data_IF_264435133801
#
_entry.id   IF_264435133801
#
_cell.length_a   1.000
_cell.length_b   1.000
_cell.length_c   1.000
_cell.angle_alpha   90.00
_cell.angle_beta   90.00
_cell.angle_gamma   90.00
#
_symmetry.space_group_name_H-M   'P 1'
#
loop_
_entity.id
_entity.type
_entity.pdbx_description
1 polymer ?
#
# COMPACT_ATOMS: atom_id res chain seq x y z
N UNK A 1 17.60 -0.56 -8.67
CA UNK A 1 17.49 -0.17 -9.98
C UNK A 1 16.61 -0.39 -10.55
N UNK A 2 15.91 0.04 -11.51
CA UNK A 2 15.00 -0.37 -12.54
C UNK A 2 15.56 -1.54 -13.57
N UNK A 3 14.71 -2.94 -13.79
CA UNK A 3 14.94 -3.28 -14.78
C UNK A 3 15.02 -2.82 -16.24
N UNK A 4 14.20 -2.21 -16.34
CA UNK A 4 13.93 -1.55 -17.68
C UNK A 4 15.10 -0.30 -18.53
N UNK A 5 15.54 0.38 -17.09
CA UNK A 5 17.02 0.96 -16.91
C UNK A 5 17.87 0.22 -17.46
N UNK A 6 18.04 -0.51 -17.00
CA UNK A 6 19.72 -1.68 -17.34
C UNK A 6 19.43 -2.04 -18.98
N UNK A 7 17.89 -2.84 -19.57
CA UNK A 7 17.67 -2.99 -20.20
C UNK A 7 17.99 -1.85 -21.42
N UNK A 8 17.97 -0.71 -21.21
CA UNK A 8 17.41 0.64 -21.92
C UNK A 8 19.47 0.71 -22.21
N UNK A 9 20.26 0.46 -20.97
CA UNK A 9 21.50 0.85 -21.23
C UNK A 9 21.84 -0.03 -22.01
N UNK A 10 21.97 -1.46 -21.32
CA UNK A 10 22.28 -2.63 -22.48
C UNK A 10 22.26 -2.69 -24.26
N UNK A 11 21.22 -1.85 -24.13
CA UNK A 11 20.67 -2.00 -25.80
C UNK A 11 20.95 -0.87 -27.10
N UNK A 12 21.58 -0.08 -25.60
CA UNK A 12 22.27 1.59 -26.03
C UNK A 12 23.68 1.55 -25.95
N UNK A 13 24.31 3.33 -25.89
CA UNK A 13 26.10 2.85 -25.93
C UNK A 13 26.43 2.58 -24.26
N UNK A 14 27.03 1.39 -24.30
CA UNK A 14 27.41 0.88 -23.22
C UNK A 14 28.89 1.49 -22.94
N UNK A 15 28.36 2.94 -22.40
CA UNK A 15 29.58 3.92 -21.72
C UNK A 15 29.18 3.81 -20.36
N UNK A 16 30.44 4.10 -19.62
CA UNK A 16 30.40 4.37 -18.08
C UNK A 16 29.50 5.61 -17.76
N UNK A 17 30.15 6.64 -18.07
CA UNK A 17 28.92 8.09 -18.44
C UNK A 17 27.59 8.24 -18.58
N UNK A 18 27.08 6.99 -19.39
CA UNK A 18 25.72 6.49 -19.39
C UNK A 18 24.97 5.31 -18.54
N UNK A 19 25.91 4.67 -17.86
CA UNK A 19 25.63 3.91 -16.68
C UNK A 19 24.08 4.89 -15.71
N UNK A 20 23.22 4.15 -15.45
CA UNK A 20 22.05 4.86 -15.13
C UNK A 20 21.82 5.15 -13.71
N UNK A 21 21.03 6.38 -12.99
CA UNK A 21 21.47 6.70 -11.43
C UNK A 21 20.04 7.02 -11.26
N UNK A 22 19.87 6.55 -9.77
CA UNK A 22 18.75 6.63 -9.29
C UNK A 22 19.00 8.09 -8.31
N UNK A 23 18.10 8.84 -8.25
CA UNK A 23 18.46 10.26 -7.51
C UNK A 23 16.70 9.98 -6.56
N UNK A 24 16.56 10.57 -5.77
CA UNK A 24 15.62 10.89 -5.08
C UNK A 24 15.67 11.87 -4.13
N UNK A 25 14.93 13.14 -3.73
CA UNK A 25 15.56 14.43 -2.93
C UNK A 25 14.16 14.24 -2.12
N UNK A 26 14.05 14.58 -1.58
CA UNK A 26 13.66 14.78 0.26
C UNK A 26 13.49 16.50 0.23
N UNK A 27 12.67 17.12 0.13
CA UNK A 27 12.66 18.71 0.09
C UNK A 27 11.93 18.96 2.02
N UNK A 28 12.39 19.67 2.53
CA UNK A 28 12.17 19.75 4.08
C UNK A 28 11.29 21.30 4.46
N UNK A 29 10.50 21.16 5.23
CA UNK A 29 9.76 22.50 5.48
C UNK A 29 11.39 23.75 5.60
N UNK A 30 11.29 25.00 5.28
CA UNK A 30 12.69 25.79 5.07
C UNK A 30 12.56 25.94 7.03
N UNK A 31 13.99 25.53 7.36
CA UNK A 31 14.40 26.31 8.91
C UNK A 31 15.41 26.60 8.79
N UNK A 32 16.49 27.21 9.89
CA UNK A 32 17.32 27.76 10.05
C UNK A 32 18.54 27.16 9.80
N UNK A 33 18.67 25.63 9.54
CA UNK A 33 19.95 24.59 9.71
C UNK A 33 20.70 25.17 7.90
N UNK A 34 21.61 26.00 8.05
CA UNK A 34 22.27 26.02 6.91
C UNK A 34 23.06 24.75 6.09
N UNK A 35 23.28 23.90 6.68
CA UNK A 35 23.47 22.33 6.37
C UNK A 35 22.79 22.00 5.62
N UNK A 36 21.55 22.45 5.37
CA UNK A 36 20.81 21.52 4.81
C UNK A 36 20.17 22.38 3.46
N UNK A 37 20.59 23.53 3.57
CA UNK A 37 19.91 24.79 2.46
C UNK A 37 20.79 24.73 0.99
N UNK A 38 20.28 24.28 0.09
CA UNK A 38 21.17 24.66 -1.29
C UNK A 38 20.19 24.83 -2.30
N UNK A 39 21.35 24.52 -3.68
CA UNK A 39 20.24 24.24 -4.91
C UNK A 39 20.77 22.99 -5.59
N UNK A 40 21.03 21.89 -5.04
CA UNK A 40 21.78 20.39 -5.36
C UNK A 40 20.40 19.63 -5.18
N UNK A 41 19.70 19.88 -5.48
CA UNK A 41 18.65 19.10 -5.57
C UNK A 41 18.24 19.18 -7.58
N UNK A 42 17.47 18.14 -7.54
CA UNK A 42 16.79 17.73 -9.15
C UNK A 42 16.24 19.24 -9.76
N UNK A 43 15.38 20.26 -9.05
CA UNK A 43 14.90 21.15 -9.50
C UNK A 43 15.59 22.46 -9.26
N UNK A 44 16.94 22.28 -8.89
CA UNK A 44 18.09 23.04 -8.94
C UNK A 44 17.12 24.59 -7.83
N UNK A 45 16.13 24.47 -7.42
CA UNK A 45 15.76 25.65 -6.77
C UNK A 45 16.47 26.16 -5.14
N UNK A 46 16.87 27.01 -4.75
CA UNK A 46 17.22 27.01 -3.13
C UNK A 46 15.77 26.69 -2.19
N UNK A 47 16.16 25.29 -1.33
CA UNK A 47 15.43 24.54 -0.67
C UNK A 47 16.13 23.92 0.80
N UNK A 48 15.70 23.37 1.06
CA UNK A 48 16.25 22.76 2.71
C UNK A 48 15.68 21.60 2.45
N UNK A 49 16.54 20.52 2.53
CA UNK A 49 16.71 19.00 2.14
C UNK A 49 17.80 17.70 2.13
N UNK A 50 17.19 16.69 1.49
CA UNK A 50 18.42 15.52 1.60
C UNK A 50 18.00 15.09 0.27
N UNK A 51 19.10 14.25 -0.30
CA UNK A 51 19.04 13.67 -1.13
C UNK A 51 19.73 12.23 -1.14
N UNK A 52 18.95 11.27 -1.64
CA UNK A 52 19.48 10.04 -1.90
C UNK A 52 20.37 9.37 -3.32
N UNK A 53 21.13 9.09 -3.51
CA UNK A 53 21.44 9.09 -5.02
C UNK A 53 22.23 7.57 -5.05
N UNK A 54 21.77 6.76 -6.20
CA UNK A 54 22.45 5.15 -6.11
C UNK A 54 22.85 5.64 -7.61
N UNK A 55 24.45 5.39 -7.61
CA UNK A 55 25.12 5.45 -9.03
C UNK A 55 25.99 4.85 -8.41
N UNK A 56 27.08 4.81 -10.17
CA UNK A 56 28.11 4.17 -10.08
C UNK A 56 29.54 4.85 -8.82
N UNK A 57 30.44 4.01 -8.37
CA UNK A 57 31.70 4.76 -7.82
C UNK A 57 32.71 5.09 -8.85
N UNK A 58 32.41 6.23 -9.77
CA UNK A 58 33.54 6.51 -10.96
C UNK A 58 34.33 7.37 -10.08
N UNK A 59 34.46 7.76 -9.32
CA UNK A 59 35.96 7.96 -8.56
C UNK A 59 36.69 7.06 -8.24
N UNK A 60 36.73 6.13 -7.07
CA UNK A 60 36.87 4.48 -6.87
C UNK A 60 37.45 3.65 -7.85
N UNK A 61 36.69 2.93 -8.55
CA UNK A 61 36.43 2.24 -9.26
C UNK A 61 36.24 2.05 -10.78
N UNK A 62 36.43 3.63 -11.72
CA UNK A 62 36.23 3.73 -12.70
C UNK A 62 37.14 2.91 -13.78
N UNK A 63 38.41 2.46 -14.19
CA UNK A 63 38.84 1.49 -14.52
C UNK A 63 38.32 0.38 -14.53
N UNK A 64 37.94 -0.04 -13.29
CA UNK A 64 37.04 -1.66 -13.04
C UNK A 64 35.86 -1.70 -13.94
N UNK A 65 35.49 -0.54 -13.75
CA UNK A 65 33.41 -0.61 -14.35
C UNK A 65 34.38 -0.17 -15.93
N UNK A 66 35.39 0.49 -16.41
CA UNK A 66 35.57 0.23 -18.44
C UNK A 66 35.57 -1.16 -18.68
N UNK A 67 36.34 -1.62 -17.87
CA UNK A 67 36.71 -3.10 -17.74
C UNK A 67 35.59 -4.18 -18.04
N UNK A 68 35.05 -4.22 -17.03
CA UNK A 68 33.70 -4.88 -17.13
C UNK A 68 32.63 -5.06 -18.18
N UNK A 69 32.52 -3.18 -18.63
CA UNK A 69 31.57 -3.09 -19.54
C UNK A 69 32.35 -3.36 -21.28
N UNK A 70 33.62 -3.51 -21.02
CA UNK A 70 34.55 -3.85 -22.32
C UNK A 70 34.24 -5.46 -22.81
N UNK A 71 34.64 -6.35 -21.02
CA UNK A 71 34.79 -7.85 -21.56
C UNK A 71 33.78 -8.72 -21.79
N UNK A 72 32.36 -8.15 -21.72
CA UNK A 72 30.95 -8.97 -21.82
C UNK A 72 29.66 -7.77 -21.73
N UNK A 73 29.16 -7.94 -23.05
CA UNK A 73 28.22 -6.79 -23.69
C UNK A 73 26.76 -6.84 -22.29
N UNK A 74 26.77 -8.27 -22.28
CA UNK A 74 25.39 -8.60 -21.06
C UNK A 74 25.90 -8.09 -19.80
N UNK A 75 27.05 -7.88 -19.15
CA UNK A 75 27.40 -8.11 -17.61
C UNK A 75 26.79 -6.27 -17.43
N UNK A 76 26.65 -6.09 -16.19
CA UNK A 76 25.95 -5.24 -15.91
C UNK A 76 26.58 -4.85 -14.66
N UNK A 77 27.76 -3.76 -14.09
CA UNK A 77 28.68 -3.29 -13.10
C UNK A 77 27.70 -3.53 -11.34
N UNK A 78 26.60 -4.41 -11.09
CA UNK A 78 25.92 -4.18 -9.76
C UNK A 78 26.75 -3.58 -8.85
N UNK A 79 27.88 -4.48 -8.68
CA UNK A 79 29.16 -4.41 -7.89
C UNK A 79 29.47 -2.57 -7.22
N UNK A 80 29.63 -1.99 -7.99
CA UNK A 80 30.06 -0.97 -8.16
C UNK A 80 29.09 0.63 -7.75
N UNK A 81 27.78 -0.09 -7.74
CA UNK A 81 26.80 0.84 -7.27
C UNK A 81 27.18 0.79 -5.78
N UNK A 82 26.45 1.96 -5.38
CA UNK A 82 26.85 2.49 -3.90
C UNK A 82 25.73 3.36 -3.43
N UNK A 83 25.11 3.41 -2.06
CA UNK A 83 23.81 4.37 -1.81
C UNK A 83 24.29 5.92 -1.18
N UNK A 84 24.65 7.23 -1.78
CA UNK A 84 24.97 8.14 -1.53
C UNK A 84 24.11 8.97 -0.74
N UNK A 85 24.13 9.79 0.55
CA UNK A 85 23.66 10.66 0.92
C UNK A 85 24.07 11.93 1.00
N UNK A 86 23.63 12.80 0.72
CA UNK A 86 23.87 14.26 0.49
C UNK A 86 22.63 15.19 1.14
N UNK A 87 22.86 16.59 1.26
CA UNK A 87 22.28 17.60 1.39
C UNK A 87 21.76 18.57 0.29
N UNK A 88 21.08 19.13 0.67
CA UNK A 88 21.09 20.11 -0.87
C UNK A 88 22.43 21.33 -0.89
N UNK A 89 23.21 21.68 0.21
CA UNK A 89 24.12 22.12 0.02
C UNK A 89 25.35 21.60 -0.41
N UNK A 90 25.26 20.39 -0.82
CA UNK A 90 26.31 19.71 -1.06
C UNK A 90 27.23 19.23 0.29
N UNK A 91 26.83 19.33 1.21
CA UNK A 91 27.65 18.59 2.57
C UNK A 91 27.54 16.69 2.60
N UNK A 92 28.16 15.87 3.05
CA UNK A 92 28.00 14.45 3.30
C UNK A 92 27.22 14.12 4.48
N UNK A 93 25.69 13.61 4.16
CA UNK A 93 25.00 13.56 4.81
C UNK A 93 25.33 11.51 5.39
N UNK A 94 25.94 12.24 6.59
CA UNK A 94 26.49 10.98 7.75
C UNK A 94 25.38 10.51 8.57
N UNK A 95 25.36 9.20 9.43
CA UNK A 95 24.21 8.62 9.95
C UNK A 95 24.13 8.80 11.39
N UNK A 96 25.39 10.19 11.88
CA UNK A 96 24.97 10.15 12.88
C UNK A 96 24.45 11.57 13.08
N UNK A 97 24.58 12.98 12.05
CA UNK A 97 23.39 13.91 12.13
C UNK A 97 21.87 13.27 11.40
N UNK A 98 21.38 13.36 12.68
CA UNK A 98 20.00 13.18 12.05
C UNK A 98 18.82 14.90 12.33
N UNK A 99 19.08 14.67 10.91
CA UNK A 99 18.12 16.17 10.56
C UNK A 99 16.88 15.72 10.90
N UNK A 100 16.40 14.54 10.35
CA UNK A 100 14.91 13.96 10.50
C UNK A 100 14.86 13.28 11.77
N UNK A 101 13.64 13.14 12.91
CA UNK A 101 13.42 12.12 13.61
C UNK A 101 12.24 11.60 13.01
N UNK A 102 12.05 10.45 13.03
CA UNK A 102 11.12 9.47 12.36
C UNK A 102 11.15 8.77 13.24
N UNK A 103 9.61 7.85 13.37
CA UNK A 103 9.25 6.21 14.04
C UNK A 103 8.79 5.36 13.04
N UNK A 104 9.40 4.39 13.04
CA UNK A 104 8.77 3.57 12.02
C UNK A 104 8.31 2.35 12.99
N UNK A 105 7.29 1.84 12.38
CA UNK A 105 6.36 0.80 13.33
C UNK A 105 5.76 -0.14 12.22
N UNK A 106 6.38 -1.59 11.31
CA UNK A 106 6.02 -2.57 10.96
C UNK A 106 5.24 -3.33 12.17
N UNK A 107 3.88 -3.33 11.40
CA UNK A 107 2.91 -4.71 12.59
C UNK A 107 3.63 -5.91 11.80
N UNK A 108 4.13 -6.40 10.62
CA UNK A 108 4.27 -8.09 10.56
C UNK A 108 5.61 -7.87 10.87
N UNK A 109 6.84 -7.29 11.41
CA UNK A 109 8.11 -7.48 12.10
C UNK A 109 8.08 -7.43 13.42
N UNK A 110 6.67 -7.41 13.81
CA UNK A 110 6.70 -6.83 15.76
C UNK A 110 7.60 -7.62 16.67
N UNK A 111 8.07 -9.34 16.04
CA UNK A 111 8.25 -10.28 16.86
C UNK A 111 10.43 -10.10 17.21
N UNK A 112 10.80 -8.88 15.80
CA UNK A 112 12.18 -8.84 16.13
C UNK A 112 12.51 -8.21 17.28
N UNK A 113 13.52 -8.42 18.19
CA UNK A 113 14.13 -8.15 19.30
C UNK A 113 14.67 -6.61 19.01
N UNK A 114 15.60 -6.25 17.90
CA UNK A 114 16.13 -5.20 17.34
C UNK A 114 15.09 -4.56 17.54
N UNK A 115 14.20 -4.50 16.59
CA UNK A 115 12.91 -3.43 16.31
C UNK A 115 12.35 -3.11 17.63
N UNK A 116 11.75 -3.67 18.57
CA UNK A 116 11.40 -3.68 20.01
C UNK A 116 11.93 -2.72 20.71
N UNK A 117 13.66 -3.05 20.86
CA UNK A 117 14.51 -1.79 21.65
C UNK A 117 15.17 -0.68 20.82
N UNK A 118 15.06 -0.58 19.24
CA UNK A 118 15.01 0.77 18.71
C UNK A 118 13.83 1.58 19.29
N UNK A 119 12.43 1.03 19.12
CA UNK A 119 11.45 1.10 19.20
C UNK A 119 11.41 1.82 21.17
N UNK A 120 11.68 1.38 21.72
CA UNK A 120 11.78 2.03 23.02
C UNK A 120 13.08 3.11 23.57
N UNK A 121 14.38 2.82 22.54
CA UNK A 121 15.28 3.80 22.69
C UNK A 121 14.62 5.46 21.91
N UNK A 122 14.22 4.57 21.09
CA UNK A 122 13.42 6.13 20.17
C UNK A 122 12.34 6.72 21.24
N UNK A 123 11.61 6.03 21.71
CA UNK A 123 10.79 6.78 22.60
C UNK A 123 11.53 7.15 23.89
N UNK A 124 12.06 6.95 24.23
CA UNK A 124 12.99 7.27 25.64
C UNK A 124 13.43 8.36 25.22
N UNK A 125 14.40 8.41 24.35
CA UNK A 125 15.13 9.41 23.85
C UNK A 125 14.20 10.65 23.31
N UNK A 126 13.05 10.70 23.03
CA UNK A 126 11.98 11.39 22.74
C UNK A 126 11.30 12.39 23.67
N UNK A 127 11.47 11.04 25.31
CA UNK A 127 10.03 11.54 26.16
C UNK A 127 11.27 12.18 27.63
N UNK A 128 12.45 12.02 26.94
CA UNK A 128 13.52 11.78 28.78
C UNK A 128 14.30 13.35 28.17
N UNK A 129 14.31 14.56 28.79
CA UNK A 129 15.49 15.62 27.99
C UNK A 129 16.76 15.05 28.49
N UNK A 130 17.20 15.84 27.66
CA UNK A 130 18.88 15.37 27.12
C UNK A 130 19.95 15.28 28.36
N UNK A 131 19.63 16.31 29.65
CA UNK A 131 19.96 16.50 30.85
C UNK A 131 19.92 15.44 31.61
N UNK A 132 18.67 14.83 31.62
CA UNK A 132 18.22 13.53 32.27
C UNK A 132 18.29 12.53 32.03
N UNK A 133 19.23 11.87 30.42
CA UNK A 133 19.42 11.32 29.82
C UNK A 133 20.81 10.67 30.17
N UNK A 134 21.85 11.91 30.60
CA UNK A 134 23.41 11.61 30.94
C UNK A 134 23.27 11.48 31.97
N UNK A 135 22.36 12.13 32.93
CA UNK A 135 22.18 11.99 34.45
C UNK A 135 22.22 10.31 34.61
N UNK A 136 21.11 9.41 34.09
CA UNK A 136 20.87 8.33 34.40
C UNK A 136 21.31 7.41 33.60
N UNK A 137 21.95 7.68 32.86
CA UNK A 137 23.01 6.78 31.90
C UNK A 137 24.11 6.51 32.96
N UNK A 138 24.99 7.61 33.61
CA UNK A 138 26.04 7.95 34.25
C UNK A 138 25.48 7.02 35.56
N UNK A 139 24.60 7.49 36.23
CA UNK A 139 23.77 6.65 37.62
C UNK A 139 24.40 4.81 37.26
N UNK A 140 23.38 4.59 35.75
CA UNK A 140 23.47 3.18 35.68
C UNK A 140 24.56 2.45 35.49
N UNK A 141 25.94 3.34 34.86
CA UNK A 141 27.14 3.01 34.73
C UNK A 141 27.39 2.79 36.20
N UNK A 142 27.27 3.37 37.04
CA UNK A 142 28.00 3.68 38.82
C UNK A 142 27.33 2.23 39.24
N UNK A 143 26.55 2.30 39.00
CA UNK A 143 25.64 0.88 39.39
C UNK A 143 26.39 -0.06 39.01
N UNK A 144 26.37 -0.41 37.97
CA UNK A 144 27.52 -1.56 37.12
C UNK A 144 28.79 -1.65 38.23
N UNK A 145 29.65 -0.68 37.74
CA UNK A 145 30.90 -1.05 39.03
C UNK A 145 30.28 -1.31 40.38
N UNK A 146 29.38 -0.78 40.63
CA UNK A 146 29.63 -1.05 42.09
C UNK A 146 28.79 -2.65 41.95
N UNK A 147 28.04 -2.78 41.49
CA UNK A 147 28.17 -4.45 41.00
C UNK A 147 28.66 -5.33 41.44
N UNK A 148 30.10 -4.86 40.11
CA UNK A 148 31.11 -5.71 40.26
C UNK A 148 32.20 -5.50 41.72
N UNK A 149 32.23 -4.36 42.52
CA UNK A 149 32.75 -4.36 43.49
C UNK A 149 32.42 -4.73 44.32
N UNK A 150 31.37 -4.83 44.56
CA UNK A 150 30.49 -5.44 45.90
C UNK A 150 29.97 -7.52 45.81
N UNK A 151 29.95 -7.45 44.56
CA UNK A 151 29.33 -9.09 44.70
C UNK A 151 30.06 -9.75 43.39
N UNK A 152 30.89 -9.37 42.74
CA UNK A 152 31.86 -10.24 41.76
C UNK A 152 33.09 -10.49 42.38
N UNK A 153 33.51 -9.68 43.67
CA UNK A 153 35.19 -9.17 44.00
C UNK A 153 35.15 -10.77 44.54
N UNK A 154 35.02 -11.47 45.19
CA UNK A 154 34.84 -12.70 46.42
C UNK A 154 35.04 -13.81 45.06
N UNK A 155 34.54 -13.25 43.32
CA UNK A 155 34.78 -14.57 42.54
C UNK A 155 36.25 -13.95 42.13
N UNK A 156 36.17 -13.01 41.97
CA UNK A 156 37.22 -12.18 40.87
C UNK A 156 38.78 -12.44 41.39
N UNK A 157 38.53 -12.66 43.11
CA UNK A 157 39.93 -12.60 43.63
C UNK A 157 40.58 -14.36 43.76
N UNK A 158 39.50 -15.48 43.35
CA UNK A 158 40.08 -16.35 42.64
C UNK A 158 40.78 -16.98 41.72
N UNK A 159 40.88 -15.21 40.47
CA UNK A 159 40.82 -15.65 39.56
C UNK A 159 42.20 -15.03 39.31
N UNK A 160 43.71 -15.67 38.80
CA UNK A 160 44.86 -14.72 38.47
C UNK A 160 45.01 -13.80 37.49
N UNK A 161 44.24 -14.17 36.17
CA UNK A 161 44.45 -13.43 35.42
C UNK A 161 43.50 -12.46 34.51
N UNK A 162 42.26 -13.49 34.69
CA UNK A 162 40.96 -12.60 34.27
C UNK A 162 40.25 -12.57 34.88
N UNK A 163 38.98 -11.41 35.02
CA UNK A 163 38.07 -11.08 36.10
C UNK A 163 36.95 -10.55 35.04
N UNK A 164 35.59 -11.10 35.77
CA UNK A 164 34.42 -10.89 35.22
C UNK A 164 34.08 -9.97 35.41
N UNK A 165 33.31 -8.90 34.38
CA UNK A 165 32.89 -7.66 34.67
C UNK A 165 31.72 -7.30 34.18
N UNK A 166 30.56 -6.49 34.31
CA UNK A 166 29.50 -6.11 33.74
C UNK A 166 29.80 -5.30 32.29
N UNK A 167 29.31 -5.53 31.42
CA UNK A 167 29.84 -4.44 30.23
C UNK A 167 28.82 -3.93 30.20
N UNK A 168 29.93 -2.38 29.44
CA UNK A 168 29.44 -1.11 29.96
C UNK A 168 29.80 -0.55 28.55
N UNK A 169 28.99 0.44 27.97
CA UNK A 169 29.06 0.97 26.63
C UNK A 169 28.04 0.75 25.89
N UNK A 170 28.00 1.79 24.88
CA UNK A 170 26.68 1.93 24.10
C UNK A 170 25.37 0.67 23.70
N UNK A 171 26.43 -0.59 23.55
CA UNK A 171 25.15 -1.77 23.20
C UNK A 171 25.08 -2.21 24.34
N UNK A 172 25.15 -1.80 25.53
CA UNK A 172 24.65 -2.39 27.35
C UNK A 172 24.72 -1.12 28.31
N UNK A 173 24.07 -0.13 27.47
CA UNK A 173 23.82 1.38 28.21
C UNK A 173 22.34 1.07 28.62
N UNK A 174 22.07 2.24 29.48
CA UNK A 174 20.88 1.79 29.88
C UNK A 174 19.62 2.02 29.00
N UNK A 175 19.93 2.62 27.81
CA UNK A 175 19.03 2.69 26.84
C UNK A 175 18.56 1.34 26.02
N UNK A 176 19.87 0.94 26.13
CA UNK A 176 19.73 -0.55 25.64
C UNK A 176 19.26 -1.56 26.17
N UNK A 177 18.93 -1.19 27.31
CA UNK A 177 18.07 -2.21 28.79
C UNK A 177 17.20 -2.30 29.31
N UNK A 178 16.44 -0.72 28.60
CA UNK A 178 15.61 -0.35 28.76
C UNK A 178 13.64 -1.39 28.30
N UNK A 179 12.59 -1.10 29.06
CA UNK A 179 11.93 -2.22 28.23
C UNK A 179 10.30 -1.21 28.80
N UNK A 180 9.31 -1.14 27.80
CA UNK A 180 8.17 -0.42 28.18
C UNK A 180 7.18 -1.49 28.86
N UNK A 181 6.30 -1.06 29.62
CA UNK A 181 5.85 -2.06 30.13
C UNK A 181 3.74 -1.35 30.29
N UNK A 182 2.87 -2.24 29.90
CA UNK A 182 1.83 -2.14 31.07
C UNK A 182 1.20 -2.54 31.37
N UNK A 183 0.70 -2.56 32.65
CA UNK A 183 0.53 -3.23 33.92
C UNK A 183 1.67 -4.27 34.52
N UNK A 184 2.65 -3.64 34.38
CA UNK A 184 3.93 -4.14 34.79
C UNK A 184 4.36 -5.46 33.67
N UNK A 185 3.10 -5.95 32.85
CA UNK A 185 4.02 -6.83 31.90
C UNK A 185 4.60 -6.15 30.36
N UNK A 186 5.51 -6.59 30.12
CA UNK A 186 6.52 -6.06 28.39
C UNK A 186 5.25 -5.73 27.59
N UNK A 187 5.37 -4.98 26.79
CA UNK A 187 4.59 -4.72 25.59
C UNK A 187 5.30 -5.80 24.62
N UNK A 188 6.59 -6.33 24.67
CA UNK A 188 6.46 -7.56 23.75
C UNK A 188 5.91 -8.87 23.83
N UNK A 189 5.05 -8.45 25.46
CA UNK A 189 4.86 -9.99 25.49
C UNK A 189 3.25 -9.80 25.45
N UNK A 190 2.90 -8.84 24.92
CA UNK A 190 1.13 -8.21 24.55
C UNK A 190 1.02 -9.04 23.45
N UNK A 191 -0.26 -9.39 23.11
CA UNK A 191 -0.91 -9.35 21.76
C UNK A 191 -0.62 -8.27 20.85
N UNK A 192 -0.18 -8.60 19.15
CA UNK A 192 0.78 -7.84 18.29
C UNK A 192 -0.60 -6.25 18.08
N UNK A 193 -1.62 -6.85 18.42
CA UNK A 193 -2.97 -5.52 17.79
C UNK A 193 -2.06 -4.79 19.41
N UNK A 194 -2.27 -5.07 20.46
CA UNK A 194 -1.84 -4.31 21.31
C UNK A 194 -0.82 -3.57 21.92
N UNK A 195 -0.15 -4.28 20.58
CA UNK A 195 1.62 -3.48 20.60
C UNK A 195 1.35 -2.87 19.99
N UNK A 196 0.68 -2.71 18.59
CA UNK A 196 0.28 -1.57 17.67
C UNK A 196 -0.15 -0.46 18.21
N UNK A 197 -1.14 -0.43 19.28
CA UNK A 197 -2.15 0.62 19.82
C UNK A 197 -0.66 1.51 20.87
N UNK A 198 -0.48 0.75 21.81
CA UNK A 198 0.48 1.06 22.35
C UNK A 198 1.78 2.05 22.11
N UNK A 199 2.65 1.31 20.68
CA UNK A 199 3.54 1.67 20.13
C UNK A 199 3.20 3.19 19.11
N UNK A 200 1.81 3.12 18.64
CA UNK A 200 1.35 4.65 17.61
C UNK A 200 1.08 5.41 19.03
N UNK A 201 0.26 4.86 20.37
CA UNK A 201 -0.15 5.85 21.22
C UNK A 201 1.28 6.47 21.75
N UNK A 202 2.43 6.12 22.07
CA UNK A 202 3.56 6.76 22.46
C UNK A 202 3.73 7.87 21.56
N UNK A 203 3.80 7.36 20.37
CA UNK A 203 4.63 7.92 19.11
C UNK A 203 3.76 9.08 18.73
N UNK A 204 2.32 9.38 19.44
CA UNK A 204 1.78 10.59 19.16
C UNK A 204 1.73 11.53 20.10
N UNK A 205 1.99 10.72 21.85
CA UNK A 205 1.60 11.50 22.69
C UNK A 205 2.66 12.17 22.71
N UNK A 206 2.95 13.11 23.15
CA UNK A 206 3.68 14.52 23.47
C UNK A 206 3.38 14.75 25.02
N UNK A 207 4.47 14.53 25.65
CA UNK A 207 4.83 15.44 26.59
C UNK A 207 5.19 16.67 26.54
N UNK A 208 3.98 17.94 26.59
CA UNK A 208 4.03 19.15 26.08
C UNK A 208 5.74 19.77 27.28
N UNK A 209 6.49 18.78 27.48
CA UNK A 209 7.45 19.56 28.23
C UNK A 209 9.00 19.37 27.65
N UNK A 210 9.12 20.12 26.40
CA UNK A 210 10.64 20.55 26.30
C UNK A 210 11.69 19.22 25.79
N UNK A 211 10.92 18.36 25.09
CA UNK A 211 11.96 17.05 24.45
C UNK A 211 11.49 16.29 23.50
N UNK A 212 11.99 16.80 22.25
CA UNK A 212 12.37 16.43 20.94
C UNK A 212 10.34 15.92 20.34
N UNK A 213 10.47 16.96 19.42
CA UNK A 213 9.42 16.42 18.07
C UNK A 213 10.35 14.77 17.18
N UNK A 214 8.83 13.98 16.95
CA UNK A 214 8.96 13.07 16.14
C UNK A 214 8.21 13.68 14.93
N UNK A 215 8.93 14.06 13.93
CA UNK A 215 8.94 15.10 12.42
C UNK A 215 8.02 13.69 11.68
N UNK A 216 8.01 12.67 11.60
CA UNK A 216 7.49 11.34 10.51
C UNK A 216 7.54 10.35 11.81
N UNK A 217 5.96 9.58 11.55
CA UNK A 217 5.58 8.41 11.67
C UNK A 217 5.46 7.63 10.54
N UNK A 218 6.12 6.92 10.36
CA UNK A 218 5.61 5.32 9.03
C UNK A 218 4.90 4.58 9.29
N UNK A 219 4.07 4.06 8.93
CA UNK A 219 3.04 2.87 9.38
C UNK A 219 2.95 2.20 8.45
N UNK A 220 4.19 0.53 8.42
CA UNK A 220 3.45 -0.31 7.59
C UNK A 220 2.82 -1.40 8.10
N UNK A 221 1.47 -1.35 7.45
CA UNK A 221 0.65 -2.45 7.04
C UNK A 221 -0.85 -2.16 8.62
N UNK A 222 -0.78 -0.93 8.96
CA UNK A 222 -1.38 -0.97 10.64
C UNK A 222 -2.50 -1.83 10.78
N UNK A 223 -3.21 -2.33 9.68
CA UNK A 223 -4.59 -3.10 9.89
C UNK A 223 -4.05 -4.89 10.59
N UNK A 224 -2.84 -5.16 10.34
CA UNK A 224 -2.61 -6.60 10.59
C UNK A 224 -3.06 -6.97 11.92
N UNK A 225 -3.09 -7.77 11.95
CA UNK A 225 -3.19 -8.25 13.60
C UNK A 225 -4.45 -7.25 15.01
N UNK A 226 -5.40 -6.33 14.10
CA UNK A 226 -6.24 -5.72 14.31
C UNK A 226 -7.50 -6.65 14.06
N UNK A 227 -8.25 -5.74 14.94
CA UNK A 227 -9.89 -6.37 14.47
C UNK A 227 -10.06 -4.79 14.15
N UNK A 228 -11.39 -5.58 12.81
CA UNK A 228 -12.29 -3.77 12.20
C UNK A 228 -12.22 -2.74 12.99
N UNK A 229 -12.49 -3.03 14.68
CA UNK A 229 -13.32 -1.85 15.59
C UNK A 229 -11.95 -1.37 15.70
N UNK A 230 -10.69 -2.23 16.41
CA UNK A 230 -9.52 -1.48 16.38
C UNK A 230 -9.31 -0.90 15.47
N UNK A 231 -9.12 -1.39 14.23
CA UNK A 231 -8.53 -0.49 13.22
C UNK A 231 -8.98 0.88 12.79
N UNK A 232 -10.70 0.63 13.11
CA UNK A 232 -11.20 2.14 13.00
C UNK A 232 -10.79 3.17 14.08
N UNK A 233 -10.16 2.63 15.22
CA UNK A 233 -9.99 3.35 16.29
C UNK A 233 -9.06 4.18 15.91
N UNK A 234 -7.40 3.14 15.61
CA UNK A 234 -6.30 3.57 14.96
C UNK A 234 -6.49 4.54 14.21
N UNK A 235 -7.07 4.37 12.92
CA UNK A 235 -7.32 5.65 12.00
C UNK A 235 -8.40 6.88 12.82
N UNK A 236 -9.12 6.30 13.43
CA UNK A 236 -9.36 7.99 13.66
C UNK A 236 -8.49 8.66 14.79
N UNK A 237 -7.51 8.28 15.37
CA UNK A 237 -6.58 8.59 15.97
C UNK A 237 -5.36 8.82 15.09
N UNK A 238 -5.12 8.52 14.22
CA UNK A 238 -4.20 8.87 13.33
C UNK A 238 -4.98 10.30 12.29
N UNK A 239 -6.52 10.13 12.14
CA UNK A 239 -6.84 11.46 11.82
C UNK A 239 -7.04 12.64 12.00
N UNK A 240 -6.52 12.66 13.62
CA UNK A 240 -6.80 13.73 14.25
C UNK A 240 -5.25 14.36 14.66
N UNK A 241 -3.80 13.64 13.93
CA UNK A 241 -3.01 14.16 14.48
C UNK A 241 -2.67 15.54 13.57
N UNK A 242 -2.08 16.46 13.96
CA UNK A 242 -1.82 17.67 12.68
C UNK A 242 -0.34 17.96 13.18
N UNK A 243 0.70 17.50 13.77
CA UNK A 243 1.82 18.01 14.24
C UNK A 243 3.06 17.02 13.59
N UNK A 244 2.31 15.77 13.62
CA UNK A 244 3.15 14.73 12.68
C UNK A 244 3.20 14.42 11.68
N UNK A 245 4.37 14.20 10.67
CA UNK A 245 3.46 14.07 9.23
C UNK A 245 3.37 12.05 9.39
N UNK A 246 1.96 11.85 9.18
CA UNK A 246 1.67 10.24 8.81
C UNK A 246 1.77 10.18 7.74
N UNK A 247 2.76 8.61 7.26
CA UNK A 247 2.98 7.95 6.12
C UNK A 247 2.09 6.54 6.68
N UNK A 248 1.56 6.16 5.59
CA UNK A 248 0.75 4.65 5.88
C UNK A 248 0.59 3.79 4.67
N UNK A 249 1.51 3.17 4.89
CA UNK A 249 1.08 1.66 3.76
C UNK A 249 0.17 0.93 4.36
N UNK A 250 -0.57 0.47 2.76
CA UNK A 250 -1.85 -0.36 3.21
C UNK A 250 -2.11 -1.04 2.46
N UNK A 251 -3.06 -1.99 2.06
CA UNK A 251 -3.60 -2.97 1.46
C UNK A 251 -5.05 -3.02 1.38
N UNK A 252 -5.43 -2.55 2.92
CA UNK A 252 -7.09 -1.87 3.71
C UNK A 252 -7.89 -0.98 2.69
N UNK A 253 -9.04 -1.06 2.11
CA UNK A 253 -9.65 -0.24 1.62
C UNK A 253 -10.38 0.70 2.55
N UNK A 254 -10.32 0.12 3.88
CA UNK A 254 -11.27 0.56 5.46
C UNK A 254 -10.18 1.66 5.37
N UNK A 255 -8.93 1.78 5.62
CA UNK A 255 -8.12 2.68 6.26
C UNK A 255 -7.87 3.56 4.85
N UNK A 256 -7.68 3.47 3.44
CA UNK A 256 -7.97 4.45 2.35
C UNK A 256 -9.04 5.25 2.46
N UNK A 257 -10.12 4.79 2.66
CA UNK A 257 -11.22 5.35 2.68
C UNK A 257 -11.89 6.55 3.78
N UNK A 258 -11.36 6.08 4.86
CA UNK A 258 -11.38 7.04 6.05
C UNK A 258 -10.13 7.87 6.27
N UNK A 259 -8.94 7.96 5.70
CA UNK A 259 -8.70 9.12 5.88
C UNK A 259 -8.88 10.32 4.34
N UNK A 260 -8.11 10.95 4.53
CA UNK A 260 -8.91 11.36 3.05
C UNK A 260 -7.28 11.48 2.07
N UNK A 261 -8.36 10.54 0.97
CA UNK A 261 -8.11 10.19 -0.79
C UNK A 261 -7.27 10.79 -1.33
N UNK A 262 -7.70 12.17 -1.01
CA UNK A 262 -6.85 13.48 -1.94
C UNK A 262 -5.38 13.31 -1.94
N UNK A 263 -5.12 12.76 -0.18
CA UNK A 263 -3.66 12.02 -0.09
C UNK A 263 -2.96 11.17 -0.03
N UNK A 264 -4.11 10.40 -1.02
CA UNK A 264 -3.42 8.54 -1.01
C UNK A 264 -2.50 9.10 -2.68
N UNK A 265 -1.81 7.55 -2.68
CA UNK A 265 -1.12 7.90 -3.62
C UNK A 265 -1.02 6.24 -3.84
N UNK A 266 -1.82 5.89 -5.27
CA UNK A 266 -1.78 4.63 -5.58
C UNK A 266 -1.07 4.57 -6.63
N UNK A 267 -0.62 3.12 -6.12
CA UNK A 267 1.08 2.66 -6.86
C UNK A 267 0.14 1.52 -7.94
N UNK A 268 0.21 2.46 -8.62
CA UNK A 268 -0.22 1.62 -10.51
C UNK A 268 0.75 0.26 -10.75
N UNK A 269 0.43 -0.08 -11.90
CA UNK A 269 1.62 -1.13 -12.78
C UNK A 269 2.77 -0.44 -13.39
N UNK A 270 2.54 0.83 -13.99
CA UNK A 270 2.95 1.94 -14.61
C UNK A 270 3.44 3.01 -13.64
N UNK A 271 2.57 3.47 -12.96
CA UNK A 271 3.19 4.89 -12.56
C UNK A 271 2.22 5.05 -11.08
N UNK A 272 3.04 5.70 -9.85
CA UNK A 272 2.02 6.05 -8.73
C UNK A 272 1.03 6.96 -9.68
N UNK A 273 -0.29 7.33 -8.99
CA UNK A 273 -1.24 8.04 -9.70
C UNK A 273 -1.84 8.61 -8.23
N UNK A 274 -2.03 9.88 -8.32
CA UNK A 274 -2.03 10.77 -6.53
C UNK A 274 -4.05 10.95 -7.29
N UNK A 275 -4.59 10.71 -6.18
CA UNK A 275 -6.06 11.25 -6.30
C UNK A 275 -6.61 12.43 -6.42
N UNK A 276 -5.69 13.01 -6.85
CA UNK A 276 -6.02 14.37 -6.95
C UNK A 276 -6.01 14.66 -8.32
N UNK A 277 -5.72 13.96 -9.26
CA UNK A 277 -5.40 13.68 -10.59
C UNK A 277 -6.63 13.43 -11.04
N UNK A 278 -7.67 12.56 -10.45
CA UNK A 278 -8.84 12.77 -10.82
C UNK A 278 -10.03 13.98 -10.67
N UNK A 279 -11.31 13.88 -11.04
CA UNK A 279 -12.53 14.73 -11.23
C UNK A 279 -12.60 14.97 -9.68
N UNK A 280 -13.07 16.16 -9.04
CA UNK A 280 -13.33 16.24 -7.91
C UNK A 280 -14.44 15.33 -7.47
N UNK A 281 -15.22 15.51 -8.26
CA UNK A 281 -16.88 14.61 -8.05
C UNK A 281 -16.43 13.08 -8.11
N UNK A 282 -15.15 12.30 -8.59
CA UNK A 282 -15.01 11.23 -8.39
C UNK A 282 -14.35 10.87 -7.47
N UNK A 283 -13.39 11.43 -6.98
CA UNK A 283 -12.51 11.85 -5.65
C UNK A 283 -13.70 11.76 -4.93
N UNK A 284 -14.50 12.72 -4.76
CA UNK A 284 -15.28 12.57 -3.17
C UNK A 284 -16.52 11.52 -3.71
N UNK A 285 -16.38 10.51 -4.50
CA UNK A 285 -17.29 9.54 -5.01
C UNK A 285 -16.81 8.51 -4.07
N UNK A 286 -15.57 8.25 -4.08
CA UNK A 286 -14.88 7.75 -3.59
C UNK A 286 -14.10 8.18 -1.94
N UNK A 287 -14.52 8.72 -1.73
CA UNK A 287 -14.14 9.48 -0.16
C UNK A 287 -15.68 9.20 0.81
N UNK A 288 -16.62 9.19 0.03
CA UNK A 288 -18.43 9.00 0.49
C UNK A 288 -18.22 7.82 1.18
N UNK A 289 -17.62 6.57 0.18
CA UNK A 289 -18.28 5.00 0.68
C UNK A 289 -17.26 4.11 0.97
N UNK A 290 -16.84 3.60 2.20
CA UNK A 290 -15.85 2.79 2.52
C UNK A 290 -15.25 1.31 1.78
N UNK A 291 -16.68 1.02 1.36
CA UNK A 291 -17.05 -0.32 0.57
C UNK A 291 -16.65 -0.27 -1.28
N UNK A 292 -16.40 1.40 -1.40
CA UNK A 292 -15.40 1.02 -2.66
C UNK A 292 -14.28 0.28 -2.59
N UNK A 293 -14.70 -0.57 -3.96
CA UNK A 293 -13.62 -1.56 -4.07
C UNK A 293 -12.48 -0.67 -4.67
N UNK A 294 -11.74 0.85 -4.17
CA UNK A 294 -10.70 0.91 -5.24
C UNK A 294 -9.43 0.89 -5.25
N UNK A 295 -9.35 0.13 -4.08
CA UNK A 295 -7.64 -0.24 -3.66
C UNK A 295 -7.92 -1.67 -4.11
N UNK A 296 -8.60 -2.32 -4.24
CA UNK A 296 -8.81 -3.97 -5.11
C UNK A 296 -8.65 -3.42 -6.57
N UNK A 297 -9.35 -2.31 -6.96
CA UNK A 297 -9.69 -1.63 -8.19
C UNK A 297 -8.11 -1.37 -9.16
N UNK A 298 -7.62 -0.68 -8.18
CA UNK A 298 -6.21 -0.26 -8.38
C UNK A 298 -5.21 -1.08 -8.08
N UNK A 299 -4.89 -2.12 -7.91
CA UNK A 299 -4.12 -2.87 -7.53
C UNK A 299 -4.20 -4.40 -8.67
N UNK A 300 -5.96 -4.76 -9.07
CA UNK A 300 -6.04 -5.07 -10.19
C UNK A 300 -5.66 -4.64 -11.59
N UNK A 301 -5.00 -5.96 -12.38
CA UNK A 301 -4.24 -5.33 -13.89
C UNK A 301 -5.62 -5.65 -14.79
N UNK A 302 -6.63 -6.33 -14.60
CA UNK A 302 -7.95 -6.23 -15.54
C UNK A 302 -9.03 -6.41 -14.71
N UNK A 303 -9.84 -6.12 -15.13
CA UNK A 303 -11.07 -5.50 -14.43
C UNK A 303 -12.56 -6.06 -14.92
N UNK A 304 -13.07 -6.90 -14.51
CA UNK A 304 -14.68 -6.69 -15.26
C UNK A 304 -15.65 -6.11 -14.08
N UNK A 305 -16.12 -5.05 -14.38
CA UNK A 305 -16.84 -4.17 -13.81
C UNK A 305 -18.83 -4.95 -13.94
N UNK A 306 -19.11 -5.15 -12.42
CA UNK A 306 -20.90 -5.61 -13.52
C UNK A 306 -21.57 -4.52 -11.91
N UNK A 307 -22.70 -4.27 -12.57
CA UNK A 307 -23.69 -3.22 -12.15
C UNK A 307 -24.18 -3.79 -10.58
N UNK A 308 -24.63 -5.12 -10.41
CA UNK A 308 -24.62 -5.73 -9.30
C UNK A 308 -24.43 -7.15 -8.57
N UNK A 309 -25.20 -7.53 -7.92
CA UNK A 309 -24.82 -9.08 -6.80
C UNK A 309 -25.24 -10.25 -8.47
N UNK A 310 -26.30 -9.99 -9.37
CA UNK A 310 -26.85 -10.92 -9.96
C UNK A 310 -25.88 -11.44 -10.99
N UNK A 311 -25.22 -10.29 -11.65
CA UNK A 311 -24.06 -10.39 -12.31
C UNK A 311 -22.92 -11.45 -11.19
N UNK A 312 -22.83 -10.82 -10.42
CA UNK A 312 -21.54 -10.95 -9.83
C UNK A 312 -21.24 -12.83 -9.33
N UNK A 313 -22.94 -12.76 -8.87
CA UNK A 313 -22.93 -14.40 -8.93
C UNK A 313 -22.94 -15.29 -10.04
N UNK A 314 -23.14 -15.07 -11.32
CA UNK A 314 -22.91 -15.98 -12.39
C UNK A 314 -21.69 -15.38 -13.19
N UNK A 315 -21.43 -14.87 -12.82
CA UNK A 315 -20.09 -14.45 -14.21
C UNK A 315 -19.04 -15.66 -13.83
N UNK A 316 -18.41 -15.65 -12.92
CA UNK A 316 -17.67 -16.82 -12.44
C UNK A 316 -18.01 -18.35 -13.25
N UNK A 317 -19.39 -18.92 -13.30
CA UNK A 317 -19.86 -19.86 -13.90
C UNK A 317 -20.25 -19.51 -15.13
N UNK A 318 -19.92 -18.15 -15.78
CA UNK A 318 -20.07 -17.92 -17.03
C UNK A 318 -18.53 -18.25 -18.14
N UNK A 319 -17.89 -17.99 -16.93
CA UNK A 319 -16.15 -17.89 -17.58
C UNK A 319 -15.78 -19.40 -17.51
N UNK A 320 -16.48 -19.73 -16.64
CA UNK A 320 -15.44 -21.75 -16.41
C UNK A 320 -16.46 -22.29 -17.26
N UNK A 321 -17.45 -22.16 -18.05
CA UNK A 321 -18.58 -22.32 -18.77
C UNK A 321 -17.58 -22.52 -20.22
N UNK A 322 -17.35 -20.94 -20.54
CA UNK A 322 -16.72 -20.78 -21.70
C UNK A 322 -15.58 -21.25 -21.94
N UNK A 323 -14.34 -21.13 -21.26
CA UNK A 323 -12.94 -21.36 -20.97
C UNK A 323 -12.66 -22.64 -19.90
N UNK A 324 -13.54 -23.09 -19.62
CA UNK A 324 -12.71 -24.18 -18.35
C UNK A 324 -11.91 -23.91 -17.23
N UNK A 325 -11.84 -22.28 -17.05
CA UNK A 325 -10.59 -21.77 -15.92
C UNK A 325 -11.41 -20.71 -15.36
N UNK A 326 -10.95 -20.30 -14.02
CA UNK A 326 -11.80 -19.46 -13.38
C UNK A 326 -11.26 -18.06 -13.73
N UNK A 327 -11.86 -17.17 -13.41
CA UNK A 327 -11.51 -15.64 -13.96
C UNK A 327 -9.66 -15.08 -13.42
N UNK A 328 -9.30 -15.63 -12.18
CA UNK A 328 -8.58 -15.64 -11.36
C UNK A 328 -7.03 -16.49 -12.03
N UNK A 329 -7.63 -16.66 -12.57
CA UNK A 329 -6.41 -18.03 -13.57
C UNK A 329 -5.97 -17.10 -14.51
N UNK A 330 -6.64 -16.59 -15.72
CA UNK A 330 -6.42 -15.18 -16.42
C UNK A 330 -6.11 -13.75 -15.67
N UNK A 331 -5.80 -13.32 -14.26
CA UNK A 331 -5.96 -12.61 -13.73
C UNK A 331 -6.69 -10.86 -13.63
N UNK A 332 -7.70 -11.96 -13.70
CA UNK A 332 -9.42 -10.82 -14.02
C UNK A 332 -9.81 -10.78 -12.75
N UNK A 333 -10.12 -9.64 -12.15
CA UNK A 333 -11.02 -9.44 -10.84
C UNK A 333 -12.59 -8.70 -10.97
N UNK A 334 -13.16 -9.16 -10.20
CA UNK A 334 -14.64 -8.83 -10.84
C UNK A 334 -15.05 -8.15 -10.03
N UNK A 335 -15.53 -6.73 -10.18
CA UNK A 335 -16.02 -6.04 -8.77
C UNK A 335 -17.65 -5.89 -9.58
N UNK A 336 -18.40 -5.96 -8.30
CA UNK A 336 -19.58 -5.40 -7.99
C UNK A 336 -19.56 -4.59 -7.97
N UNK A 337 -20.27 -2.88 -8.81
CA UNK A 337 -20.44 -0.98 -8.30
C UNK A 337 -21.66 -1.04 -7.46
N UNK A 338 -22.48 -1.58 -7.58
CA UNK A 338 -23.79 -1.53 -6.59
C UNK A 338 -24.70 -0.47 -6.91
N UNK A 339 -24.76 -0.25 -9.17
CA UNK A 339 -25.58 0.59 -9.39
C UNK A 339 -24.55 0.79 -10.40
N UNK A 340 -25.35 2.49 -11.40
CA UNK A 340 -25.03 2.94 -12.57
C UNK A 340 -23.51 3.71 -12.38
N UNK A 341 -22.51 3.49 -11.79
CA UNK A 341 -21.14 4.71 -11.14
C UNK A 341 -19.64 3.93 -11.89
N UNK A 342 -20.01 3.32 -12.96
CA UNK A 342 -18.84 2.78 -13.79
C UNK A 342 -18.29 3.92 -14.49
N UNK A 343 -18.88 4.98 -14.46
CA UNK A 343 -17.51 6.45 -15.25
C UNK A 343 -16.87 6.35 -14.28
N UNK A 344 -17.10 6.54 -13.09
CA UNK A 344 -15.76 6.62 -11.75
C UNK A 344 -14.48 5.80 -11.87
N UNK A 345 -15.25 4.26 -12.17
CA UNK A 345 -14.13 3.37 -11.87
C UNK A 345 -13.44 3.41 -13.56
N UNK A 346 -14.03 4.23 -14.61
CA UNK A 346 -13.39 4.35 -16.19
C UNK A 346 -12.34 5.34 -16.01
N UNK A 347 -12.50 6.62 -15.09
CA UNK A 347 -12.10 7.78 -15.09
C UNK A 347 -10.57 6.59 -13.77
N UNK A 348 -10.96 6.19 -13.09
CA UNK A 348 -9.39 5.56 -12.58
C UNK A 348 -8.88 4.50 -12.93
N UNK A 349 -9.76 4.09 -14.31
CA UNK A 349 -8.59 3.01 -15.14
C UNK A 349 -7.45 4.01 -15.76
N UNK A 350 -8.57 4.69 -16.54
CA UNK A 350 -7.50 5.44 -17.69
C UNK A 350 -6.37 5.98 -16.77
N UNK A 351 -6.28 6.36 -15.60
CA UNK A 351 -4.72 6.98 -14.58
C UNK A 351 -4.15 5.88 -14.73
N UNK A 352 -4.95 4.75 -14.10
CA UNK A 352 -3.73 3.74 -13.38
C UNK A 352 -3.49 2.70 -15.03
N UNK A 353 -4.14 3.01 -16.18
CA UNK A 353 -3.61 1.66 -17.09
C UNK A 353 -4.09 0.85 -17.13
N UNK A 354 -5.65 0.28 -16.38
CA UNK A 354 -6.21 -0.67 -15.95
C UNK A 354 -6.99 -1.64 -17.35
N UNK A 355 -6.58 -2.89 -17.68
CA UNK A 355 -7.27 -3.11 -18.86
C UNK A 355 -9.44 -3.11 -18.00
N UNK A 356 -10.32 -2.95 -18.40
CA UNK A 356 -11.42 -3.06 -17.45
C UNK A 356 -12.43 -3.31 -18.88
N UNK A 357 -13.27 -4.18 -18.52
CA UNK A 357 -14.38 -4.41 -19.29
C UNK A 357 -15.55 -3.97 -18.16
N UNK A 358 -16.45 -3.34 -18.15
CA UNK A 358 -18.09 -2.84 -18.29
C UNK A 358 -18.77 -3.55 -18.55
N UNK A 359 -19.48 -4.34 -17.74
CA UNK A 359 -20.74 -5.10 -18.16
C UNK A 359 -22.24 -4.03 -17.36
N UNK A 360 -22.86 -3.30 -18.67
CA UNK A 360 -23.86 -2.30 -18.22
C UNK A 360 -25.31 -3.06 -18.83
N UNK A 361 -26.24 -2.45 -18.12
CA UNK A 361 -27.75 -2.88 -18.33
C UNK A 361 -28.06 -1.21 -19.36
N UNK A 362 -28.48 -1.34 -20.70
CA UNK A 362 -29.20 -0.37 -21.70
C UNK A 362 -29.78 0.71 -21.07
N UNK A 363 -31.24 -0.39 -20.01
CA UNK A 363 -31.97 0.82 -19.18
C UNK A 363 -33.09 0.90 -20.68
N UNK A 364 -33.07 0.05 -21.42
CA UNK A 364 -33.80 1.22 -22.79
C UNK A 364 -33.23 1.49 -23.52
N UNK A 365 -32.31 2.43 -23.37
CA UNK A 365 -31.45 3.12 -24.58
C UNK A 365 -29.90 3.09 -24.18
N UNK A 366 -29.34 2.11 -25.58
CA UNK A 366 -27.84 2.01 -25.38
C UNK A 366 -27.20 3.02 -26.02
N UNK A 367 -27.09 3.67 -26.38
CA UNK A 367 -27.27 4.73 -27.44
C UNK A 367 -26.61 6.07 -26.28
N UNK A 368 -27.78 5.90 -25.00
CA UNK A 368 -27.61 7.45 -24.19
C UNK A 368 -26.54 6.66 -23.08
N UNK A 369 -27.20 5.31 -22.64
CA UNK A 369 -26.87 4.74 -21.76
C UNK A 369 -24.96 4.38 -21.44
N UNK A 370 -24.80 3.90 -22.80
CA UNK A 370 -23.53 3.14 -22.47
C UNK A 370 -22.21 3.90 -23.88
N UNK A 371 -22.81 4.48 -25.09
CA UNK A 371 -22.37 5.21 -25.53
C UNK A 371 -21.74 6.56 -25.49
N UNK A 372 -23.05 7.43 -25.12
CA UNK A 372 -22.80 8.76 -25.12
C UNK A 372 -21.93 8.99 -23.64
N UNK A 373 -22.77 8.12 -22.62
CA UNK A 373 -22.52 8.87 -21.30
C UNK A 373 -20.76 8.29 -20.39
N UNK A 374 -20.27 7.51 -21.55
CA UNK A 374 -18.61 6.92 -20.99
C UNK A 374 -17.61 7.48 -22.24
N UNK A 375 -18.07 7.91 -23.68
CA UNK A 375 -17.48 8.53 -24.88
C UNK A 375 -15.92 9.06 -24.17
N UNK A 376 -16.04 10.08 -23.22
CA UNK A 376 -14.68 11.22 -22.80
C UNK A 376 -13.97 10.47 -21.70
N UNK A 377 -14.57 9.04 -21.28
CA UNK A 377 -13.73 8.65 -19.81
C UNK A 377 -12.82 7.31 -20.46
N UNK A 378 -13.89 6.64 -21.80
CA UNK A 378 -13.25 5.23 -22.47
C UNK A 378 -11.96 5.60 -23.33
N UNK A 379 -10.96 4.50 -22.85
CA UNK A 379 -9.38 4.57 -23.86
C UNK A 379 -9.44 3.15 -24.50
N UNK A 380 -8.28 3.24 -25.21
CA UNK A 380 -7.73 1.44 -25.80
C UNK A 380 -7.85 0.36 -24.76
N UNK A 381 -7.79 0.64 -23.29
CA UNK A 381 -7.83 -0.24 -22.81
C UNK A 381 -9.12 -0.38 -21.31
N UNK A 382 -9.98 0.29 -21.97
CA UNK A 382 -11.24 0.22 -21.57
C UNK A 382 -12.74 0.21 -22.14
N UNK A 383 -13.63 -0.97 -22.22
CA UNK A 383 -14.64 -0.95 -23.18
C UNK A 383 -16.36 -1.60 -22.08
N UNK A 384 -17.24 -0.56 -22.30
CA UNK A 384 -18.51 -0.95 -22.14
C UNK A 384 -19.56 -1.87 -22.48
N UNK A 385 -19.72 -2.91 -22.37
CA UNK A 385 -20.43 -3.97 -23.01
C UNK A 385 -21.68 -4.08 -22.41
N UNK A 386 -23.19 -4.00 -23.31
CA UNK A 386 -24.25 -3.78 -22.93
C UNK A 386 -25.11 -5.05 -24.55
N UNK A 387 -26.33 -5.01 -24.17
CA UNK A 387 -27.13 -5.86 -25.18
C UNK A 387 -27.47 -4.73 -26.39
N UNK A 388 -27.17 -4.18 -27.58
CA UNK A 388 -27.92 -3.57 -28.61
C UNK A 388 -29.29 -3.55 -28.77
N UNK A 389 -29.73 -4.56 -28.15
CA UNK A 389 -31.42 -4.23 -28.52
C UNK A 389 -32.06 -4.12 -27.25
N UNK A 390 -32.51 -2.70 -27.51
CA UNK A 390 -33.45 -1.93 -26.06
C UNK A 390 -34.41 -2.42 -25.34
N UNK A 391 -34.90 -3.53 -26.06
CA UNK A 391 -35.91 -5.10 -25.48
C UNK A 391 -35.41 -5.53 -24.28
N UNK A 392 -33.99 -5.72 -24.97
CA UNK A 392 -32.99 -6.50 -23.68
C UNK A 392 -32.51 -5.37 -22.62
N UNK A 393 -33.67 -4.76 -22.33
CA UNK A 393 -33.04 -4.09 -21.08
C UNK A 393 -32.06 -3.95 -19.74
N UNK A 394 -32.03 -5.46 -19.06
CA UNK A 394 -31.37 -5.51 -18.30
C UNK A 394 -30.96 -7.32 -18.25
N UNK A 395 -29.74 -7.59 -17.32
CA UNK A 395 -29.25 -8.67 -17.22
C UNK A 395 -29.91 -9.96 -17.21
N UNK A 396 -31.47 -9.93 -16.16
CA UNK A 396 -32.32 -10.64 -16.05
C UNK A 396 -33.32 -10.87 -17.15
N UNK A 397 -33.60 -9.53 -18.50
CA UNK A 397 -34.17 -10.08 -18.91
C UNK A 397 -33.43 -10.78 -20.45
N UNK A 398 -32.16 -10.46 -20.56
CA UNK A 398 -31.57 -10.64 -21.69
C UNK A 398 -30.79 -12.69 -21.19
N UNK A 399 -30.95 -12.76 -19.97
CA UNK A 399 -31.01 -14.08 -19.29
C UNK A 399 -31.52 -14.95 -19.45
N UNK A 400 -33.20 -14.54 -18.97
CA UNK A 400 -34.55 -15.31 -19.25
C UNK A 400 -34.87 -15.65 -20.41
N UNK A 401 -34.77 -14.94 -21.57
CA UNK A 401 -34.68 -14.64 -23.12
C UNK A 401 -33.77 -15.80 -23.56
N UNK A 402 -32.48 -15.94 -22.90
CA UNK A 402 -31.62 -17.06 -23.91
C UNK A 402 -31.47 -18.03 -23.11
N UNK A 403 -32.17 -18.37 -22.16
CA UNK A 403 -32.54 -19.44 -21.29
C UNK A 403 -34.06 -19.67 -20.75
N UNK A 404 -34.88 -19.49 -21.46
CA UNK A 404 -36.31 -19.45 -21.16
C UNK A 404 -36.80 -20.92 -20.96
N UNK A 405 -36.76 -21.66 -21.44
CA UNK A 405 -37.05 -23.40 -20.69
C UNK A 405 -37.01 -23.28 -19.22
N UNK A 406 -35.12 -23.37 -19.48
CA UNK A 406 -34.69 -23.36 -18.26
C UNK A 406 -35.32 -22.44 -17.25
N UNK A 407 -35.29 -21.89 -17.14
CA UNK A 407 -35.69 -20.92 -16.20
C UNK A 407 -37.34 -21.08 -16.21
N UNK A 408 -38.32 -21.21 -16.89
CA UNK A 408 -39.45 -21.38 -16.87
C UNK A 408 -39.75 -22.85 -15.95
N UNK A 409 -38.93 -23.75 -15.80
CA UNK A 409 -38.99 -25.45 -15.73
C UNK A 409 -38.60 -24.92 -14.36
N UNK A 410 -37.82 -24.18 -13.95
CA UNK A 410 -37.17 -23.67 -12.59
C UNK A 410 -38.35 -22.32 -11.69
N UNK A 411 -38.51 -21.93 -12.15
CA UNK A 411 -39.23 -20.76 -11.32
C UNK A 411 -40.94 -20.63 -11.81
N UNK A 412 -41.44 -21.46 -12.59
CA UNK A 412 -42.79 -21.97 -12.50
C UNK A 412 -43.47 -22.88 -11.88
N UNK A 413 -43.81 -22.13 -10.70
CA UNK A 413 -44.46 -22.63 -9.32
C UNK A 413 -46.15 -22.44 -9.58
N UNK A 414 -46.95 -23.81 -9.35
CA UNK A 414 -48.81 -23.30 -8.80
C UNK A 414 -49.19 -22.61 -8.13
N UNK A 415 -48.35 -21.45 -7.53
CA UNK A 415 -48.67 -20.10 -6.65
C UNK A 415 -48.09 -18.73 -6.78
N UNK A 416 -47.55 -18.88 -8.07
CA UNK A 416 -46.72 -17.23 -8.25
C UNK A 416 -47.86 -16.47 -9.30
N UNK A 417 -47.92 -15.36 -8.81
CA UNK A 417 -48.77 -13.79 -9.50
C UNK A 417 -48.03 -13.49 -10.70
N UNK A 418 -46.55 -13.41 -10.39
CA UNK A 418 -45.85 -12.74 -11.40
C UNK A 418 -45.34 -14.04 -12.59
N UNK A 419 -44.74 -13.32 -13.75
CA UNK A 419 -44.46 -13.95 -14.76
C UNK A 419 -42.94 -14.39 -14.76
N UNK A 420 -42.09 -15.18 -14.86
CA UNK A 420 -41.14 -15.53 -14.49
C UNK A 420 -40.44 -15.05 -14.56
N UNK A 421 -40.53 -13.95 -15.76
CA UNK A 421 -39.62 -12.57 -15.80
C UNK A 421 -39.23 -11.76 -14.71
N UNK A 422 -40.73 -11.02 -14.41
CA UNK A 422 -40.95 -10.31 -13.52
C UNK A 422 -40.33 -11.12 -11.76
N UNK A 423 -40.58 -11.92 -11.72
CA UNK A 423 -40.02 -13.12 -10.64
C UNK A 423 -39.01 -12.37 -10.68
N UNK A 424 -37.52 -12.87 -11.87
CA UNK A 424 -36.89 -12.81 -11.95
C UNK A 424 -36.37 -11.43 -11.57
N UNK A 425 -36.73 -10.57 -12.52
CA UNK A 425 -36.76 -8.42 -12.29
C UNK A 425 -36.96 -7.96 -10.80
N UNK A 426 -37.99 -8.91 -9.94
CA UNK A 426 -38.00 -8.63 -8.79
C UNK A 426 -36.94 -9.20 -7.51
N UNK A 427 -36.11 -10.32 -7.81
CA UNK A 427 -35.42 -11.20 -6.92
C UNK A 427 -33.91 -11.56 -7.34
N UNK A 428 -33.61 -10.68 -8.08
CA UNK A 428 -32.60 -10.34 -9.16
C UNK A 428 -31.36 -11.34 -8.48
N UNK A 429 -30.87 -11.31 -7.45
CA UNK A 429 -29.98 -12.03 -6.47
C UNK A 429 -29.76 -13.54 -6.40
N UNK A 430 -31.30 -13.38 -5.57
CA UNK A 430 -31.82 -14.95 -5.67
C UNK A 430 -32.20 -15.93 -6.58
N UNK A 431 -32.81 -15.36 -7.53
CA UNK A 431 -32.86 -15.56 -9.11
C UNK A 431 -31.39 -16.24 -9.43
N UNK A 432 -30.38 -15.17 -9.70
CA UNK A 432 -29.25 -15.84 -9.93
C UNK A 432 -28.63 -17.30 -9.30
N UNK A 433 -28.41 -16.58 -7.90
CA UNK A 433 -28.17 -17.85 -6.93
C UNK A 433 -28.60 -19.62 -7.24
N UNK A 434 -29.84 -19.22 -7.48
CA UNK A 434 -30.94 -20.47 -7.44
C UNK A 434 -30.51 -21.04 -9.44
N UNK A 435 -30.09 -20.01 -10.25
CA UNK A 435 -29.82 -20.83 -10.99
C UNK A 435 -28.27 -21.13 -11.46
N UNK A 436 -27.32 -20.52 -10.64
CA UNK A 436 -25.90 -21.05 -10.32
C UNK A 436 -26.25 -22.55 -9.50
N UNK A 437 -26.99 -22.60 -8.74
CA UNK A 437 -26.56 -24.15 -7.56
C UNK A 437 -27.16 -25.06 -8.49
N UNK A 438 -28.25 -24.77 -9.33
CA UNK A 438 -29.02 -25.84 -9.93
C UNK A 438 -28.60 -26.22 -11.76
N UNK A 439 -27.96 -25.02 -12.13
CA UNK A 439 -28.55 -25.33 -13.60
C UNK A 439 -26.72 -24.08 -14.40
N UNK A 440 -25.93 -23.86 -13.59
CA UNK A 440 -24.94 -23.15 -14.05
C UNK A 440 -24.17 -23.95 -15.00
N UNK A 441 -24.18 -25.39 -15.26
CA UNK A 441 -23.43 -26.00 -16.56
C UNK A 441 -24.68 -26.05 -17.71
N UNK A 442 -25.42 -25.61 -17.61
CA UNK A 442 -26.59 -25.53 -19.13
C UNK A 442 -26.92 -23.98 -19.38
N UNK A 443 -26.44 -22.90 -18.41
CA UNK A 443 -26.54 -21.57 -18.74
C UNK A 443 -26.24 -21.36 -20.19
N UNK A 444 -27.34 -20.70 -20.59
CA UNK A 444 -26.70 -19.84 -22.52
C UNK A 444 -26.04 -18.65 -21.60
N UNK A 445 -24.66 -18.45 -21.55
CA UNK A 445 -24.06 -17.07 -21.65
C UNK A 445 -24.40 -15.71 -22.93
N UNK A 446 -25.23 -14.74 -22.52
CA UNK A 446 -26.04 -14.08 -23.37
C UNK A 446 -24.59 -13.49 -23.95
N UNK A 447 -24.77 -12.78 -25.16
CA UNK A 447 -23.95 -12.34 -25.91
C UNK A 447 -22.67 -11.20 -26.00
N UNK A 448 -23.46 -10.26 -25.19
CA UNK A 448 -22.85 -9.12 -24.80
C UNK A 448 -21.44 -9.27 -23.54
N UNK A 449 -22.30 -10.65 -22.93
CA UNK A 449 -21.10 -11.22 -22.01
C UNK A 449 -20.09 -11.77 -22.58
N UNK A 450 -20.39 -12.46 -23.41
CA UNK A 450 -19.55 -13.81 -23.93
C UNK A 450 -18.09 -12.48 -24.80
N UNK A 451 -18.83 -11.68 -25.24
CA UNK A 451 -17.95 -10.54 -26.14
C UNK A 451 -16.87 -9.59 -24.93
N UNK A 452 -17.60 -9.39 -23.83
CA UNK A 452 -16.89 -9.05 -23.03
C UNK A 452 -15.63 -9.53 -22.42
N UNK A 453 -16.17 -11.10 -22.22
CA UNK A 453 -15.11 -12.06 -21.26
C UNK A 453 -14.16 -12.53 -22.23
N UNK A 454 -14.41 -12.25 -22.98
CA UNK A 454 -13.06 -12.69 -24.73
C UNK A 454 -12.26 -11.34 -24.81
N UNK A 455 -13.18 -10.13 -24.66
CA UNK A 455 -12.19 -8.93 -24.81
C UNK A 455 -11.25 -8.34 -23.35
N UNK A 456 -11.80 -8.85 -22.27
CA UNK A 456 -10.86 -9.18 -20.58
C UNK A 456 -9.94 -9.82 -20.51
N UNK A 457 -9.96 -11.29 -21.22
CA UNK A 457 -9.21 -12.40 -21.19
C UNK A 457 -7.38 -12.15 -22.11
#
# INVERSE_FOLDING_TARGET
MSQSAVRHFQEGERRADQLPVLTADVFLSNGGEPDLNGRQNLAGIDADGLRMRIAPMMEEYGQDIHHVLQQDPDNFPYEYYSVQFSTFSGGHFAGFRRYLRHLFLDSARIDNEHAAQEYTRTVYSVNVPVADRYRLENSYRQQKMHFCARHLSAINDTLKTYQFGVRSGAKSGLEANLDITEDGISIRHRGKGRQCFIKTEFALQRHQQQGGEIHALLLEEPENHLSHVSMKRLVNQLATERQTQVFIATHSSHISSRLDLRKAILLGATRPVLMNELSAETAAFFMKAPDNNVLEFALARRVLLVEGDAEFILIEAFYHRLYGRAPEDDGVHIIAIGGTSFRRYLELARLLENRVAALRDNDGNYQQNCDERYADVLCSRSRVFADHDNSRSTFEICLYQDNADLCDALFRGTRRTLTVQDYMLANKAEAAFQLLQLHAEKLTVPDYIQEALAWIR
#
